data_IF_624146521435
#
_entry.id   IF_624146521435
#
_cell.length_a   1.000
_cell.length_b   1.000
_cell.length_c   1.000
_cell.angle_alpha   90.00
_cell.angle_beta   90.00
_cell.angle_gamma   90.00
#
_symmetry.space_group_name_H-M   'P 1'
#
loop_
_entity.id
_entity.type
_entity.pdbx_description
1 polymer ?
#
# COMPACT_ATOMS: atom_id res chain seq x y z
N UNK A 1 0.30 -18.46 -8.17
CA UNK A 1 -0.94 -19.33 -7.25
C UNK A 1 -0.87 -19.70 -6.38
N UNK A 2 0.18 -19.97 -5.92
CA UNK A 2 0.70 -20.51 -4.60
C UNK A 2 1.19 -18.82 -3.74
N UNK A 3 1.00 -19.23 -2.22
CA UNK A 3 0.88 -18.14 -1.46
C UNK A 3 2.53 -17.57 -0.76
N UNK A 4 2.36 -16.32 -0.92
CA UNK A 4 3.72 -15.98 0.00
C UNK A 4 2.66 -15.70 1.56
N UNK A 5 3.52 -15.21 2.00
CA UNK A 5 3.40 -14.38 3.57
C UNK A 5 4.41 -13.28 3.76
N UNK A 6 3.75 -11.97 4.57
CA UNK A 6 4.06 -10.81 4.71
C UNK A 6 3.88 -10.20 5.98
N UNK A 7 4.99 -10.76 7.17
CA UNK A 7 5.42 -11.04 8.10
C UNK A 7 5.98 -9.67 8.47
N UNK A 8 5.59 -8.04 8.50
CA UNK A 8 6.31 -7.23 8.96
C UNK A 8 5.73 -6.07 8.88
N UNK A 9 5.80 -4.63 9.85
CA UNK A 9 5.54 -3.49 9.68
C UNK A 9 5.16 -3.00 8.59
N UNK A 10 4.46 -1.75 8.63
CA UNK A 10 4.39 -0.96 7.51
C UNK A 10 6.01 -0.28 7.06
N UNK A 11 6.67 -0.92 5.80
CA UNK A 11 7.66 0.17 5.89
C UNK A 11 8.00 -0.39 3.65
N UNK A 12 9.30 0.44 3.44
CA UNK A 12 9.22 0.49 2.11
C UNK A 12 9.45 -1.50 1.70
N UNK A 13 10.18 -2.38 1.92
CA UNK A 13 10.61 -3.52 1.79
C UNK A 13 9.24 -4.26 1.62
N UNK A 14 8.06 -3.78 2.15
CA UNK A 14 6.86 -4.93 2.52
C UNK A 14 6.37 -4.32 1.05
N UNK A 15 6.03 -3.47 0.66
CA UNK A 15 5.42 -2.75 -0.42
C UNK A 15 6.16 -3.38 -1.71
N UNK A 16 7.68 -3.73 -1.98
CA UNK A 16 8.66 -4.10 -2.55
C UNK A 16 8.28 -5.75 -2.84
N UNK A 17 8.20 -6.38 -1.49
CA UNK A 17 8.00 -7.86 -1.32
C UNK A 17 5.94 -8.42 -2.02
N UNK A 18 5.18 -6.94 -1.95
CA UNK A 18 4.09 -7.17 -2.19
C UNK A 18 3.98 -7.05 -3.90
N UNK A 19 4.75 -6.24 -4.42
CA UNK A 19 4.59 -5.86 -5.72
C UNK A 19 5.15 -6.80 -6.11
N UNK A 20 6.35 -7.26 -5.85
CA UNK A 20 7.11 -8.73 -6.74
C UNK A 20 6.36 -10.02 -6.87
N UNK A 21 5.76 -9.90 -5.41
CA UNK A 21 4.63 -11.35 -5.61
C UNK A 21 3.67 -11.34 -6.25
N UNK A 22 3.07 -10.18 -6.71
CA UNK A 22 1.63 -9.65 -7.32
C UNK A 22 2.33 -9.88 -8.58
N UNK A 23 3.69 -9.62 -9.56
CA UNK A 23 4.03 -9.72 -10.62
C UNK A 23 4.59 -10.60 -10.57
N UNK A 24 4.85 -12.01 -9.96
CA UNK A 24 4.96 -13.34 -10.07
C UNK A 24 4.20 -13.76 -10.25
N UNK A 25 2.84 -13.47 -10.56
CA UNK A 25 1.59 -14.49 -9.81
C UNK A 25 1.20 -14.96 -8.49
N UNK A 26 2.01 -14.45 -7.80
CA UNK A 26 1.83 -15.01 -5.87
C UNK A 26 0.64 -14.05 -5.43
N UNK A 27 0.22 -15.26 -4.43
CA UNK A 27 -0.69 -14.25 -3.77
C UNK A 27 -0.51 -14.13 -2.43
N UNK A 28 -0.46 -12.93 -2.10
CA UNK A 28 0.02 -12.47 -0.83
C UNK A 28 -0.96 -12.24 0.84
N UNK A 29 -0.62 -13.18 1.66
CA UNK A 29 -0.78 -13.38 3.06
C UNK A 29 -0.62 -12.48 3.88
N UNK A 30 -1.86 -11.53 4.56
CA UNK A 30 -0.84 -10.27 5.11
C UNK A 30 -1.09 -10.92 6.84
N UNK A 31 0.34 -10.46 7.29
CA UNK A 31 0.54 -11.15 8.76
C UNK A 31 0.82 -9.48 9.43
N UNK A 32 -0.28 -9.54 10.49
CA UNK A 32 0.52 -8.25 11.31
C UNK A 32 1.54 -8.71 12.34
N UNK A 33 2.32 -7.31 12.26
CA UNK A 33 3.42 -7.35 13.46
C UNK A 33 3.27 -7.39 14.69
N UNK A 34 2.31 -7.09 15.08
CA UNK A 34 1.81 -7.47 16.45
C UNK A 34 1.41 -8.40 16.82
N UNK A 35 1.36 -9.80 15.47
CA UNK A 35 0.91 -11.15 15.85
C UNK A 35 1.88 -11.97 16.78
N UNK A 36 1.18 -12.99 17.61
CA UNK A 36 1.93 -13.78 18.25
C UNK A 36 2.38 -15.10 17.22
N UNK A 37 3.13 -15.88 17.87
CA UNK A 37 3.69 -16.57 16.98
C UNK A 37 2.41 -17.86 16.47
N UNK A 38 1.71 -17.89 17.64
CA UNK A 38 0.41 -18.77 17.77
C UNK A 38 -0.46 -17.84 15.96
N UNK A 39 -0.98 -16.67 16.47
CA UNK A 39 -1.31 -16.00 15.39
C UNK A 39 -0.78 -15.75 13.87
N UNK A 40 0.23 -15.90 13.83
CA UNK A 40 1.23 -16.26 13.17
C UNK A 40 1.07 -17.53 12.16
N UNK A 41 0.89 -18.37 13.14
CA UNK A 41 1.08 -19.94 12.63
C UNK A 41 -0.10 -19.91 12.00
N UNK A 42 -1.27 -19.73 12.16
CA UNK A 42 -2.77 -19.45 11.94
C UNK A 42 -2.56 -19.35 10.23
N UNK A 43 -1.75 -17.82 10.44
CA UNK A 43 -2.36 -17.21 9.05
C UNK A 43 -1.43 -17.81 7.68
N UNK A 44 -0.34 -18.53 8.18
CA UNK A 44 0.43 -19.24 7.60
C UNK A 44 0.34 -20.75 6.83
N UNK A 45 -0.20 -21.21 7.67
CA UNK A 45 -0.88 -22.79 7.86
C UNK A 45 -2.14 -22.58 6.55
N UNK A 46 -3.00 -21.47 7.47
CA UNK A 46 -4.10 -21.18 6.74
C UNK A 46 -3.92 -21.12 5.14
N UNK A 47 -3.40 -20.11 4.78
CA UNK A 47 -2.96 -19.67 3.65
C UNK A 47 -2.29 -20.53 2.48
N UNK A 48 -1.45 -21.62 3.44
CA UNK A 48 -0.29 -22.30 2.94
C UNK A 48 0.62 -21.73 2.36
N UNK A 49 1.14 -20.53 3.02
CA UNK A 49 2.39 -20.14 2.64
C UNK A 49 3.64 -20.86 2.38
N UNK A 50 4.24 -20.52 1.11
CA UNK A 50 5.62 -21.09 0.62
C UNK A 50 6.94 -21.24 1.33
N UNK A 51 6.64 -19.44 1.30
CA UNK A 51 7.29 -18.41 1.42
C UNK A 51 6.90 -17.21 2.24
N UNK A 52 7.92 -16.83 3.60
CA UNK A 52 7.81 -15.81 4.27
C UNK A 52 8.33 -15.06 4.69
N UNK A 53 8.13 -13.53 3.77
CA UNK A 53 8.99 -12.48 4.29
C UNK A 53 9.06 -12.14 5.74
N UNK A 54 9.63 -11.98 6.36
CA UNK A 54 9.54 -11.19 7.83
C UNK A 54 10.50 -9.84 8.25
N UNK A 55 10.11 -9.28 8.66
CA UNK A 55 11.12 -8.20 8.93
C UNK A 55 12.19 -7.96 9.19
N UNK A 56 12.35 -8.60 10.81
CA UNK A 56 13.55 -8.70 11.42
C UNK A 56 13.51 -10.20 12.29
N UNK A 57 14.84 -10.06 13.34
CA UNK A 57 15.00 -11.15 14.13
C UNK A 57 13.68 -11.89 15.23
N UNK A 58 13.01 -10.23 15.54
CA UNK A 58 12.34 -10.64 16.22
C UNK A 58 11.26 -11.31 16.22
N UNK A 59 10.87 -10.90 14.40
CA UNK A 59 9.32 -11.30 13.76
C UNK A 59 9.76 -13.09 13.76
N UNK A 60 11.58 -13.08 13.32
CA UNK A 60 11.69 -14.21 12.90
C UNK A 60 11.49 -15.32 13.89
N UNK A 61 11.61 -15.37 15.20
CA UNK A 61 11.89 -16.24 16.11
C UNK A 61 10.42 -16.74 16.38
N UNK A 62 9.05 -15.73 16.43
CA UNK A 62 7.82 -15.84 16.67
C UNK A 62 7.55 -17.00 15.61
N UNK A 63 8.01 -17.06 14.34
CA UNK A 63 7.84 -17.83 13.13
C UNK A 63 8.95 -19.28 13.45
N UNK A 64 9.90 -19.14 14.00
CA UNK A 64 10.80 -20.62 14.51
C UNK A 64 10.10 -21.18 15.46
N UNK A 65 9.63 -20.26 16.36
CA UNK A 65 8.49 -21.34 17.66
C UNK A 65 7.49 -22.21 17.61
N UNK A 66 7.15 -21.83 15.90
CA UNK A 66 6.12 -22.66 15.27
C UNK A 66 6.85 -23.92 13.70
N UNK A 67 7.36 -23.06 13.51
CA UNK A 67 8.03 -23.57 11.82
C UNK A 67 8.01 -25.37 11.83
N UNK A 68 7.85 -25.89 12.69
CA UNK A 68 7.95 -27.37 12.75
C UNK A 68 6.65 -27.77 12.49
N UNK A 69 5.59 -26.88 12.61
CA UNK A 69 4.35 -27.00 12.37
C UNK A 69 4.18 -26.63 11.09
N UNK A 70 4.70 -26.17 10.18
CA UNK A 70 4.07 -25.45 9.38
C UNK A 70 4.42 -26.27 7.79
N UNK A 71 3.81 -26.88 7.69
CA UNK A 71 4.45 -28.14 6.29
C UNK A 71 4.43 -27.71 5.56
N UNK A 72 4.37 -26.64 4.76
CA UNK A 72 4.11 -25.59 2.99
C UNK A 72 5.07 -24.98 3.38
N UNK A 73 5.80 -24.61 4.50
CA UNK A 73 6.74 -23.37 4.82
C UNK A 73 8.22 -23.64 3.77
N UNK A 74 8.86 -23.43 2.74
CA UNK A 74 10.23 -23.68 2.15
C UNK A 74 10.57 -22.67 2.75
N UNK A 75 10.88 -20.88 2.36
CA UNK A 75 11.59 -20.38 2.65
C UNK A 75 11.31 -19.22 3.73
N UNK A 76 11.78 -18.65 4.36
CA UNK A 76 12.03 -17.63 5.04
C UNK A 76 13.04 -16.49 4.69
N UNK A 77 12.77 -14.84 4.53
CA UNK A 77 13.18 -14.19 3.73
C UNK A 77 13.54 -13.07 4.75
N UNK A 78 14.09 -12.88 5.52
CA UNK A 78 14.02 -11.67 5.87
C UNK A 78 14.23 -9.99 5.31
N UNK A 79 14.06 -9.12 6.02
CA UNK A 79 14.37 -7.73 5.68
C UNK A 79 15.36 -6.93 5.83
N UNK A 80 15.58 -7.26 7.27
CA UNK A 80 16.73 -6.46 8.17
C UNK A 80 16.95 -7.11 8.58
N UNK A 81 18.48 -7.14 9.52
CA UNK A 81 19.16 -7.98 10.47
C UNK A 81 19.71 -9.25 9.37
N UNK A 82 20.66 -10.36 10.27
CA UNK A 82 21.70 -11.25 9.49
C UNK A 82 21.03 -12.56 10.39
N UNK A 83 20.08 -13.34 9.11
CA UNK A 83 19.38 -14.69 9.21
C UNK A 83 20.45 -15.80 9.90
N UNK A 84 19.97 -16.15 10.87
CA UNK A 84 20.75 -17.56 11.54
C UNK A 84 20.59 -18.59 10.77
N UNK A 85 22.24 -19.89 10.85
CA UNK A 85 22.50 -20.84 9.82
C UNK A 85 22.55 -20.25 8.16
N UNK A 86 22.68 -19.32 7.97
CA UNK A 86 22.74 -19.10 6.69
C UNK A 86 21.03 -18.64 5.94
N UNK A 87 20.44 -18.08 6.89
CA UNK A 87 18.95 -18.20 6.14
C UNK A 87 19.16 -16.87 4.84
N UNK A 88 17.82 -16.61 4.49
CA UNK A 88 17.93 -15.65 2.88
C UNK A 88 17.50 -14.50 3.51
N UNK A 89 18.30 -13.36 3.41
CA UNK A 89 18.07 -11.59 3.44
C UNK A 89 16.97 -11.51 1.66
N UNK A 90 16.74 -10.25 1.70
CA UNK A 90 16.09 -9.87 0.52
C UNK A 90 17.65 -9.92 -0.89
N UNK A 91 18.52 -9.20 -0.09
CA UNK A 91 19.76 -9.21 -1.44
C UNK A 91 20.12 -10.64 -1.75
N UNK A 92 19.79 -11.69 -0.68
CA UNK A 92 20.54 -12.96 -1.52
C UNK A 92 19.45 -13.56 -2.04
N UNK A 93 17.72 -13.00 -2.28
CA UNK A 93 17.21 -13.50 -3.18
C UNK A 93 16.71 -12.71 -4.32
N UNK A 94 17.22 -11.26 -4.05
CA UNK A 94 17.93 -10.14 -5.68
C UNK A 94 18.73 -11.23 -5.99
N UNK A 95 19.86 -11.16 -5.11
CA UNK A 95 21.00 -11.95 -6.13
C UNK A 95 20.90 -13.32 -7.47
N UNK A 96 20.02 -14.16 -6.05
CA UNK A 96 19.26 -15.44 -6.92
C UNK A 96 18.81 -15.32 -8.08
N UNK A 97 18.09 -13.95 -7.93
CA UNK A 97 17.30 -13.70 -9.31
C UNK A 97 18.12 -13.04 -10.83
N UNK A 98 19.35 -12.86 -10.30
CA UNK A 98 20.18 -11.66 -11.11
C UNK A 98 20.32 -12.01 -12.09
N UNK A 99 20.19 -13.61 -12.74
CA UNK A 99 20.66 -14.10 -14.02
C UNK A 99 19.40 -14.48 -15.19
N UNK A 100 18.03 -14.18 -14.00
CA UNK A 100 16.92 -14.49 -14.85
C UNK A 100 16.64 -13.54 -15.90
N UNK A 101 15.56 -14.57 -16.85
CA UNK A 101 15.19 -13.53 -18.15
C UNK A 101 14.00 -12.88 -17.99
N UNK A 102 14.72 -11.54 -18.27
CA UNK A 102 13.16 -10.11 -17.69
C UNK A 102 11.60 -11.04 -18.76
N UNK A 103 11.79 -11.49 -20.05
CA UNK A 103 10.86 -12.05 -20.89
C UNK A 103 10.30 -13.01 -19.68
N UNK A 104 10.85 -14.22 -19.30
CA UNK A 104 9.82 -14.82 -18.18
C UNK A 104 9.47 -14.03 -17.07
N UNK A 105 9.54 -12.90 -16.91
CA UNK A 105 8.63 -12.05 -15.85
C UNK A 105 7.76 -11.53 -16.51
N UNK A 106 7.83 -10.85 -17.65
CA UNK A 106 6.67 -10.31 -18.73
C UNK A 106 5.67 -11.60 -19.11
N UNK A 107 6.09 -12.51 -19.33
CA UNK A 107 5.27 -13.73 -19.65
C UNK A 107 4.35 -13.95 -18.53
N UNK A 108 4.78 -14.00 -17.10
CA UNK A 108 4.13 -14.35 -16.18
C UNK A 108 3.41 -12.98 -15.78
N UNK A 109 3.51 -11.86 -16.03
CA UNK A 109 2.61 -10.61 -15.85
C UNK A 109 1.38 -10.17 -16.80
N UNK A 110 1.70 -11.22 -18.00
CA UNK A 110 0.64 -11.23 -19.12
C UNK A 110 -0.43 -12.30 -18.73
N UNK A 111 0.13 -13.43 -17.91
CA UNK A 111 -0.71 -14.53 -17.47
C UNK A 111 -1.82 -14.52 -16.60
N UNK A 112 -1.62 -13.06 -15.92
CA UNK A 112 -2.77 -12.52 -14.91
C UNK A 112 -3.37 -11.99 -14.95
N UNK A 113 -5.07 -12.41 -15.06
CA UNK A 113 -6.45 -11.87 -15.27
C UNK A 113 -6.71 -11.61 -13.83
N UNK A 114 -7.57 -10.30 -13.75
CA UNK A 114 -8.25 -10.10 -13.30
C UNK A 114 -9.25 -10.88 -11.96
N UNK A 115 -9.60 -12.01 -12.38
CA UNK A 115 -9.93 -12.84 -11.22
C UNK A 115 -9.17 -13.29 -10.54
N UNK A 116 -8.36 -13.86 -10.76
CA UNK A 116 -6.92 -14.42 -10.11
C UNK A 116 -6.66 -13.76 -8.67
N UNK A 117 -6.74 -14.19 -7.68
CA UNK A 117 -6.60 -13.91 -6.09
C UNK A 117 -5.25 -13.24 -6.32
N UNK A 118 -5.30 -11.54 -5.73
CA UNK A 118 -4.29 -10.84 -5.45
C UNK A 118 -3.76 -11.45 -4.16
N UNK A 119 -4.67 -11.68 -3.20
CA UNK A 119 -4.15 -11.49 -1.80
C UNK A 119 -5.29 -11.96 -0.69
N UNK A 120 -4.77 -12.71 0.23
CA UNK A 120 -5.53 -12.94 1.70
C UNK A 120 -5.36 -11.73 2.71
N UNK A 121 -6.07 -11.21 3.20
CA UNK A 121 -6.13 -10.54 4.18
C UNK A 121 -7.08 -10.96 5.50
N UNK A 122 -6.36 -11.20 6.62
CA UNK A 122 -6.97 -11.22 7.58
C UNK A 122 -7.66 -10.62 8.63
N UNK A 123 -9.02 -10.99 8.83
CA UNK A 123 -10.14 -10.05 10.19
C UNK A 123 -10.17 -10.72 10.96
N UNK A 124 -9.93 -10.52 12.22
CA UNK A 124 -10.72 -10.94 13.15
C UNK A 124 -12.39 -11.23 13.47
N UNK A 125 -13.09 -12.54 13.16
CA UNK A 125 -14.30 -13.18 13.02
C UNK A 125 -14.85 -12.97 14.69
N UNK A 126 -16.48 -12.59 14.38
CA UNK A 126 -16.73 -12.48 15.91
C UNK A 126 -17.20 -13.68 16.36
N UNK A 127 -16.28 -15.05 16.07
CA UNK A 127 -16.61 -16.23 16.92
C UNK A 127 -15.59 -17.39 16.16
N UNK A 128 -14.01 -16.65 15.89
CA UNK A 128 -13.21 -17.80 16.02
C UNK A 128 -12.12 -17.29 15.66
N UNK A 129 -11.20 -18.29 15.07
CA UNK A 129 -9.73 -17.79 14.74
C UNK A 129 -10.05 -16.71 13.71
N UNK A 130 -8.91 -15.67 12.86
CA UNK A 130 -8.94 -15.12 12.10
C UNK A 130 -9.56 -15.83 10.80
N UNK A 131 -10.21 -14.78 9.66
CA UNK A 131 -10.22 -15.68 8.40
C UNK A 131 -9.69 -15.06 7.14
N UNK A 132 -9.23 -15.31 6.17
CA UNK A 132 -8.62 -14.80 4.95
C UNK A 132 -9.80 -14.52 4.66
N UNK A 133 -9.76 -13.17 4.31
CA UNK A 133 -10.64 -12.88 3.21
C UNK A 133 -9.94 -12.44 1.31
N UNK A 134 -10.55 -13.32 0.25
CA UNK A 134 -9.94 -13.80 -0.37
C UNK A 134 -10.27 -12.43 -1.34
N UNK A 135 -8.98 -11.71 -1.82
CA UNK A 135 -9.27 -10.47 -2.74
C UNK A 135 -8.56 -10.81 -4.39
N UNK A 136 -9.24 -10.58 -5.25
CA UNK A 136 -8.75 -10.72 -6.30
C UNK A 136 -8.23 -9.62 -6.81
N UNK A 137 -7.10 -9.28 -8.16
CA UNK A 137 -6.79 -8.31 -9.10
C UNK A 137 -7.84 -7.66 -8.90
N UNK A 138 -9.08 -7.69 -9.88
CA UNK A 138 -10.26 -7.06 -10.20
C UNK A 138 -10.80 -6.20 -8.75
N UNK A 139 -11.19 -7.26 -7.45
CA UNK A 139 -11.42 -6.60 -6.58
C UNK A 139 -10.99 -5.04 -6.18
N UNK A 140 -9.84 -4.89 -5.99
CA UNK A 140 -8.94 -4.35 -5.17
C UNK A 140 -8.97 -2.80 -6.60
N UNK A 141 -8.35 -3.30 -8.14
CA UNK A 141 -8.77 -2.38 -8.99
C UNK A 141 -10.08 -1.63 -9.07
N UNK A 142 -11.12 -2.42 -8.64
CA UNK A 142 -12.25 -1.56 -8.75
C UNK A 142 -12.74 -0.53 -7.46
N UNK A 143 -11.88 -1.10 -6.28
CA UNK A 143 -11.80 -0.37 -4.98
C UNK A 143 -10.97 0.90 -5.11
N UNK A 144 -9.69 0.69 -6.11
CA UNK A 144 -9.37 2.15 -6.48
C UNK A 144 -9.87 2.46 -7.60
N UNK A 145 -10.13 2.47 -8.47
CA UNK A 145 -11.46 3.44 -9.37
C UNK A 145 -12.19 3.85 -8.54
N UNK A 146 -12.90 3.49 -7.47
CA UNK A 146 -13.68 4.26 -6.79
C UNK A 146 -13.07 5.01 -5.35
N UNK A 147 -11.67 4.98 -5.35
CA UNK A 147 -10.80 5.86 -4.37
C UNK A 147 -10.65 7.05 -4.96
N UNK A 148 -9.92 6.63 -6.08
CA UNK A 148 -9.77 8.02 -7.61
C UNK A 148 -10.67 8.82 -7.52
N UNK A 149 -12.13 8.44 -7.54
CA UNK A 149 -13.15 9.34 -7.87
C UNK A 149 -13.69 9.97 -6.59
N UNK A 150 -12.95 9.67 -5.51
CA UNK A 150 -13.64 9.75 -4.54
C UNK A 150 -12.85 11.30 -3.39
N UNK A 151 -11.63 11.20 -3.73
CA UNK A 151 -10.20 11.96 -3.36
C UNK A 151 -9.70 12.48 -4.72
N UNK A 152 -9.21 13.81 -4.30
CA UNK A 152 -8.58 14.63 -5.29
C UNK A 152 -6.98 13.86 -5.08
N UNK A 153 -6.64 13.42 -6.15
CA UNK A 153 -5.05 12.57 -5.70
C UNK A 153 -4.08 13.13 -7.48
N UNK A 154 -3.29 12.72 -7.37
CA UNK A 154 -2.51 12.95 -8.47
C UNK A 154 -0.90 12.55 -8.31
N UNK A 155 0.35 12.41 -8.88
CA UNK A 155 1.37 12.51 -9.18
C UNK A 155 1.91 13.63 -8.01
N UNK A 156 1.48 15.01 -7.69
CA UNK A 156 2.04 15.34 -6.68
C UNK A 156 1.36 15.57 -5.13
N UNK A 157 0.52 14.37 -4.93
CA UNK A 157 0.32 13.93 -3.65
C UNK A 157 1.32 12.96 -3.08
N UNK A 158 1.42 13.27 -1.72
CA UNK A 158 2.15 13.09 -0.67
C UNK A 158 1.20 12.25 0.13
N UNK A 159 1.58 10.61 -0.27
CA UNK A 159 0.99 9.55 1.06
C UNK A 159 2.00 9.26 2.48
N UNK A 160 1.10 9.47 3.65
CA UNK A 160 1.89 9.13 4.84
C UNK A 160 1.21 7.34 5.08
N UNK A 161 2.47 7.20 5.29
CA UNK A 161 1.82 5.14 5.50
C UNK A 161 2.49 4.80 6.80
N UNK A 162 1.68 5.02 7.76
CA UNK A 162 1.83 4.30 9.26
C UNK A 162 0.69 3.36 10.00
N UNK A 163 -0.11 3.23 9.42
CA UNK A 163 -1.26 2.59 9.81
C UNK A 163 -0.67 0.83 8.84
N UNK A 164 -1.21 -0.54 9.86
CA UNK A 164 -0.37 -1.47 9.68
C UNK A 164 -0.75 -1.80 8.38
N UNK A 165 0.41 -2.58 6.91
CA UNK A 165 -0.04 -2.53 5.49
C UNK A 165 -0.29 -3.99 5.49
N UNK A 166 -0.77 -4.81 6.26
CA UNK A 166 -1.36 -5.67 6.78
C UNK A 166 -3.00 -5.81 6.76
N UNK A 167 -3.54 -4.69 7.37
CA UNK A 167 -5.13 -4.03 6.91
C UNK A 167 -5.14 -3.57 5.47
N UNK A 168 -6.25 -4.01 4.73
CA UNK A 168 -6.69 -3.56 3.15
C UNK A 168 -6.71 -2.28 2.80
N UNK A 169 -7.20 -1.13 4.07
CA UNK A 169 -6.94 0.41 3.88
C UNK A 169 -5.83 0.43 3.69
N UNK A 170 -5.01 0.77 4.29
CA UNK A 170 -3.70 1.34 3.74
C UNK A 170 -3.04 0.72 2.84
N UNK A 171 -3.20 -0.77 2.31
CA UNK A 171 -2.58 -1.44 1.41
C UNK A 171 -3.64 -0.43 -0.15
N UNK A 172 -4.73 -0.52 -0.28
CA UNK A 172 -5.61 0.14 -1.14
C UNK A 172 -5.23 1.89 -1.40
N UNK A 173 -5.15 2.07 -0.38
CA UNK A 173 -4.00 3.81 -0.35
C UNK A 173 -2.65 4.07 -0.65
N UNK A 174 -2.33 3.00 -0.47
CA UNK A 174 -0.72 2.78 -0.74
C UNK A 174 -0.67 2.51 -2.52
N UNK A 175 -1.52 1.05 -2.99
CA UNK A 175 -1.54 0.33 -4.28
C UNK A 175 -1.99 2.17 -5.34
N UNK A 176 -2.62 2.81 -4.94
CA UNK A 176 -4.00 4.32 -5.23
C UNK A 176 -2.50 4.73 -5.52
N UNK A 177 -1.71 5.47 -4.31
CA UNK A 177 -0.19 6.15 -4.74
C UNK A 177 0.61 5.83 -5.91
N UNK A 178 0.84 4.01 -6.04
CA UNK A 178 1.43 3.66 -7.13
C UNK A 178 1.22 3.70 -8.10
N UNK A 179 -0.21 4.10 -8.26
CA UNK A 179 -0.95 3.93 -9.41
C UNK A 179 -1.31 5.18 -9.79
N UNK A 180 -1.18 6.20 -9.24
CA UNK A 180 -1.48 7.60 -9.46
C UNK A 180 0.24 8.26 -9.96
N UNK A 181 1.08 7.68 -9.78
CA UNK A 181 2.37 7.84 -9.55
C UNK A 181 2.92 9.15 -8.68
N UNK A 182 2.50 9.05 -6.87
CA UNK A 182 2.46 9.50 -6.16
C UNK A 182 3.38 9.23 -4.81
N UNK A 183 3.89 10.24 -4.16
CA UNK A 183 5.06 9.68 -3.45
C UNK A 183 4.53 9.16 -1.99
N UNK A 184 4.97 7.82 -1.74
CA UNK A 184 4.43 7.61 -0.46
C UNK A 184 6.12 8.01 0.88
N UNK A 185 5.49 8.49 2.05
CA UNK A 185 6.01 8.74 2.89
C UNK A 185 5.85 7.83 3.97
N UNK A 186 7.06 6.51 4.34
CA UNK A 186 7.13 5.87 5.36
C UNK A 186 6.86 5.98 7.14
N UNK A 187 6.05 6.22 8.04
CA UNK A 187 6.60 6.53 8.94
C UNK A 187 7.71 6.06 9.65
N UNK A 188 8.36 6.71 10.83
CA UNK A 188 9.66 5.77 11.41
C UNK A 188 9.51 4.86 12.24
N UNK A 189 7.88 3.51 12.33
CA UNK A 189 7.69 2.99 13.09
C UNK A 189 7.62 3.83 14.71
N UNK A 190 7.41 4.67 15.27
CA UNK A 190 7.53 5.57 16.36
C UNK A 190 6.14 6.12 16.49
N UNK A 191 5.55 5.45 17.30
CA UNK A 191 3.84 6.37 17.58
C UNK A 191 3.92 7.70 18.39
N UNK A 192 4.95 8.21 18.79
CA UNK A 192 5.14 9.49 19.29
C UNK A 192 6.29 10.24 19.06
N UNK A 193 6.56 9.70 17.72
CA UNK A 193 7.28 10.83 16.86
C UNK A 193 6.48 11.03 15.60
N UNK A 194 5.39 10.05 15.14
CA UNK A 194 4.16 10.44 14.44
C UNK A 194 3.56 11.87 14.40
N UNK A 195 3.53 12.70 14.85
CA UNK A 195 3.67 14.15 15.03
C UNK A 195 4.77 15.07 14.89
N UNK A 196 5.40 14.73 14.63
CA UNK A 196 6.77 14.98 13.81
C UNK A 196 7.23 14.76 12.64
N UNK A 197 6.98 13.45 12.37
CA UNK A 197 6.69 12.97 11.01
C UNK A 197 5.70 13.81 10.44
N UNK A 198 4.47 14.18 10.44
CA UNK A 198 3.11 14.84 9.87
C UNK A 198 3.81 16.10 9.62
N UNK A 199 4.90 16.42 10.87
CA UNK A 199 5.49 18.20 10.21
C UNK A 199 6.30 18.87 9.96
N UNK A 200 7.31 17.50 9.35
CA UNK A 200 8.04 17.74 8.70
C UNK A 200 8.02 17.16 7.10
N UNK A 201 6.94 16.37 6.89
CA UNK A 201 6.39 15.86 5.63
C UNK A 201 5.65 16.65 5.10
N UNK A 202 4.75 16.85 5.77
CA UNK A 202 3.63 17.70 5.41
C UNK A 202 2.75 16.46 4.67
N UNK A 203 1.87 15.59 4.42
CA UNK A 203 1.69 14.88 3.75
C UNK A 203 0.26 15.67 3.21
N UNK A 204 -0.35 15.09 2.05
CA UNK A 204 -1.39 15.17 1.66
C UNK A 204 -2.49 14.65 1.88
N UNK A 205 -2.45 13.30 2.10
CA UNK A 205 -3.22 12.15 2.38
C UNK A 205 -2.26 11.35 3.31
N UNK A 206 -3.33 10.52 4.23
CA UNK A 206 -2.88 9.58 5.38
C UNK A 206 -4.35 8.86 5.87
N UNK A 207 -4.51 8.13 5.65
CA UNK A 207 -5.66 7.12 6.11
C UNK A 207 -5.30 6.88 7.62
N UNK A 208 -6.27 7.23 8.32
CA UNK A 208 -6.31 7.22 9.99
C UNK A 208 -7.39 6.69 10.53
N UNK A 209 -7.35 6.51 11.53
CA UNK A 209 -8.73 6.17 12.13
C UNK A 209 -8.85 6.62 13.37
N UNK A 210 -10.05 7.01 14.10
CA UNK A 210 -10.51 8.21 15.18
C UNK A 210 -9.96 8.52 16.12
N UNK A 211 -8.95 7.65 16.54
CA UNK A 211 -8.09 7.80 17.96
C UNK A 211 -7.15 8.74 17.26
N UNK A 212 -6.64 8.92 16.10
CA UNK A 212 -5.67 9.48 15.32
C UNK A 212 -6.15 11.10 14.95
N UNK A 213 -7.26 11.19 14.76
CA UNK A 213 -7.84 12.71 14.66
C UNK A 213 -8.19 12.95 16.13
N UNK A 214 -8.72 12.14 17.57
CA UNK A 214 -8.25 12.71 18.63
C UNK A 214 -7.23 12.90 18.86
N UNK A 215 -5.67 12.47 19.26
CA UNK A 215 -4.37 12.71 18.90
C UNK A 215 -4.32 14.18 18.49
N UNK A 216 -4.07 13.93 17.00
CA UNK A 216 -4.12 15.48 16.58
C UNK A 216 -4.81 16.77 17.14
N UNK A 217 -6.17 16.85 17.80
CA UNK A 217 -7.06 17.54 18.43
C UNK A 217 -6.17 18.35 19.51
N UNK A 218 -6.21 16.68 20.34
CA UNK A 218 -5.60 17.11 21.69
C UNK A 218 -4.54 17.93 21.54
N UNK A 219 -2.95 17.59 20.65
CA UNK A 219 -2.05 18.23 21.01
C UNK A 219 -1.72 19.56 20.36
N UNK A 220 -3.42 19.83 18.94
CA UNK A 220 -3.50 21.11 18.66
C UNK A 220 -4.18 22.27 19.88
N UNK A 221 -5.15 21.36 20.68
CA UNK A 221 -5.50 22.45 21.68
C UNK A 221 -4.44 22.87 23.10
N UNK A 222 -4.09 21.75 23.08
CA UNK A 222 -3.38 21.80 24.46
C UNK A 222 -1.92 22.91 23.99
N UNK A 223 -1.52 23.03 22.79
CA UNK A 223 -0.53 24.20 22.73
C UNK A 223 -1.28 25.67 22.19
N UNK A 224 -2.65 25.38 22.41
CA UNK A 224 -3.33 27.11 22.39
C UNK A 224 -4.27 27.32 23.44
N UNK A 225 -3.97 26.27 24.49
CA UNK A 225 -5.31 26.69 25.81
C UNK A 225 -4.71 28.28 26.18
N UNK A 226 -5.91 29.19 26.40
CA UNK A 226 -5.95 30.40 26.67
C UNK A 226 -5.48 31.31 25.49
N UNK A 227 -6.01 32.73 26.11
CA UNK A 227 -6.16 34.40 25.21
C UNK A 227 -6.76 34.09 23.90
N UNK A 228 -5.79 35.07 23.11
CA UNK A 228 -6.74 35.59 21.60
C UNK A 228 -6.93 34.32 20.64
N UNK A 229 -5.71 33.73 20.64
CA UNK A 229 -4.92 32.10 20.23
C UNK A 229 -6.42 30.85 20.50
N UNK A 230 -6.64 30.81 21.31
CA UNK A 230 -7.45 29.39 21.89
C UNK A 230 -8.96 29.87 21.22
N UNK A 231 -9.52 31.42 21.73
CA UNK A 231 -10.84 31.64 20.74
C UNK A 231 -10.66 32.05 19.20
N UNK A 232 -9.35 31.66 18.73
CA UNK A 232 -9.37 31.95 17.46
C UNK A 232 -9.45 30.64 16.67
N UNK A 233 -9.08 29.69 17.54
CA UNK A 233 -8.87 28.10 17.10
C UNK A 233 -10.35 27.47 17.12
N UNK A 234 -10.97 27.79 18.27
CA UNK A 234 -12.23 27.17 18.62
C UNK A 234 -13.14 27.57 17.28
N UNK A 235 -13.07 29.37 17.08
CA UNK A 235 -14.02 29.47 15.94
C UNK A 235 -13.97 29.22 14.75
N UNK A 236 -12.58 28.60 14.62
CA UNK A 236 -12.20 28.32 13.01
C UNK A 236 -12.68 26.57 12.93
N UNK A 237 -12.54 26.01 14.14
CA UNK A 237 -12.89 24.35 14.34
C UNK A 237 -14.68 24.55 13.68
N UNK A 238 -15.54 25.90 14.65
CA UNK A 238 -16.77 25.40 14.71
C UNK A 238 -17.18 25.96 13.05
N UNK A 239 -16.19 26.60 12.66
CA UNK A 239 -17.06 27.37 11.27
C UNK A 239 -16.39 26.14 10.13
N UNK A 240 -15.68 25.60 10.38
CA UNK A 240 -14.96 24.04 9.18
C UNK A 240 -16.58 23.17 9.59
N UNK A 241 -16.66 22.78 11.17
CA UNK A 241 -17.90 21.70 11.28
C UNK A 241 -19.13 22.31 10.74
N UNK A 242 -19.67 23.48 10.69
CA UNK A 242 -20.53 24.19 10.21
C UNK A 242 -21.09 23.96 8.66
N UNK A 243 -19.47 24.37 7.82
CA UNK A 243 -19.33 24.68 6.46
C UNK A 243 -19.57 23.06 5.82
N UNK A 244 -18.88 22.03 7.08
CA UNK A 244 -18.95 20.55 6.51
C UNK A 244 -20.44 19.79 6.63
N UNK A 245 -21.47 20.64 7.38
CA UNK A 245 -22.59 20.22 7.56
C UNK A 245 -22.97 20.48 6.56
N UNK A 246 -23.58 21.93 5.88
CA UNK A 246 -23.83 22.73 5.06
C UNK A 246 -23.48 21.60 3.71
N UNK A 247 -22.35 21.34 3.59
CA UNK A 247 -22.07 20.89 2.00
C UNK A 247 -22.72 19.55 2.47
N UNK A 248 -22.47 18.49 3.27
CA UNK A 248 -23.17 17.54 2.91
C UNK A 248 -24.85 17.29 3.22
N UNK A 249 -25.16 18.38 3.18
CA UNK A 249 -26.98 18.60 3.05
C UNK A 249 -26.62 19.24 0.90
N UNK A 250 -25.94 19.17 0.51
CA UNK A 250 -25.68 19.99 -0.60
C UNK A 250 -26.16 21.61 -0.77
N UNK A 251 -25.79 22.42 0.13
CA UNK A 251 -25.81 23.21 0.84
C UNK A 251 -24.65 24.24 0.44
N UNK A 252 -24.45 25.53 -0.47
CA UNK A 252 -23.38 26.02 -0.34
C UNK A 252 -23.24 27.01 1.06
N UNK A 253 -21.56 27.04 1.26
CA UNK A 253 -21.26 27.32 3.08
C UNK A 253 -21.26 29.02 2.49
N UNK A 254 -21.85 29.64 1.51
CA UNK A 254 -21.50 31.39 1.38
C UNK A 254 -20.42 31.76 1.18
N UNK A 255 -20.26 33.26 0.89
CA UNK A 255 -18.78 33.25 0.68
C UNK A 255 -17.95 33.64 1.48
N UNK A 256 -18.13 34.04 2.85
CA UNK A 256 -17.08 34.45 3.98
C UNK A 256 -17.28 33.28 4.68
N UNK A 257 -17.17 32.33 4.41
CA UNK A 257 -16.68 30.72 4.80
C UNK A 257 -15.70 29.75 3.54
N UNK A 258 -15.49 30.49 2.36
CA UNK A 258 -14.93 29.77 1.28
C UNK A 258 -13.53 30.46 1.63
N UNK A 259 -13.16 31.52 2.40
CA UNK A 259 -12.19 31.89 2.48
C UNK A 259 -10.50 31.46 3.51
N UNK A 260 -10.89 30.32 3.93
CA UNK A 260 -10.24 29.52 5.36
C UNK A 260 -9.65 28.62 4.18
N UNK A 261 -10.06 27.90 3.23
CA UNK A 261 -9.84 26.66 2.59
C UNK A 261 -8.41 27.23 1.54
N UNK A 262 -8.15 28.32 0.82
CA UNK A 262 -7.28 28.12 0.13
C UNK A 262 -5.81 27.54 0.00
N UNK A 263 -5.42 25.89 -0.04
CA UNK A 263 -4.17 25.14 -0.61
C UNK A 263 -4.33 26.31 -2.16
N UNK A 264 -2.73 26.40 -1.77
CA UNK A 264 -2.10 27.12 -3.17
C UNK A 264 -1.63 26.30 -3.82
N UNK A 265 -2.99 25.07 -4.08
CA UNK A 265 -2.48 24.01 -5.55
C UNK A 265 -2.39 24.76 -6.94
N UNK A 266 -1.58 25.10 -7.23
CA UNK A 266 -1.03 25.41 -8.69
C UNK A 266 -0.99 24.05 -9.84
N UNK A 267 -1.93 22.93 -9.81
CA UNK A 267 -2.15 21.88 -10.69
C UNK A 267 -2.96 22.21 -11.66
N UNK A 268 -2.62 22.14 -13.22
CA UNK A 268 -2.91 21.55 -14.52
C UNK A 268 -3.45 19.99 -13.98
N UNK A 269 -4.78 19.97 -14.78
CA UNK A 269 -5.54 18.68 -15.26
C UNK A 269 -4.68 17.90 -15.71
N UNK A 270 -4.17 16.33 -15.92
CA UNK A 270 -4.03 15.90 -16.76
C UNK A 270 -4.49 15.65 -17.56
N UNK A 271 -4.57 15.62 -18.90
CA UNK A 271 -5.62 14.66 -19.82
C UNK A 271 -5.46 13.35 -19.83
N UNK A 272 -7.09 12.91 -19.54
CA UNK A 272 -6.94 11.64 -20.14
C UNK A 272 -6.96 11.66 -21.77
N UNK A 273 -5.84 10.61 -22.08
CA UNK A 273 -5.88 10.44 -23.48
C UNK A 273 -7.44 9.71 -23.57
N UNK A 274 -8.43 10.50 -24.84
CA UNK A 274 -9.32 9.68 -25.25
C UNK A 274 -9.77 8.90 -26.08
N UNK A 275 -10.13 7.31 -25.20
CA UNK A 275 -10.00 6.43 -26.20
C UNK A 275 -11.62 6.06 -26.33
N UNK A 276 -12.17 6.64 -26.71
CA UNK A 276 -13.26 6.27 -27.33
C UNK A 276 -13.40 4.80 -27.93
N UNK A 277 -14.58 3.85 -26.48
CA UNK A 277 -15.30 2.66 -26.77
C UNK A 277 -16.82 2.95 -26.39
N UNK A 278 -17.57 3.13 -27.43
CA UNK A 278 -19.40 3.44 -27.45
C UNK A 278 -19.36 1.79 -26.87
N UNK A 279 -20.18 1.77 -25.62
CA UNK A 279 -20.63 1.10 -25.28
C UNK A 279 -22.13 0.02 -25.61
N UNK A 280 -22.38 -0.51 -26.41
CA UNK A 280 -23.85 -1.46 -26.35
C UNK A 280 -24.26 -2.18 -25.73
N UNK A 281 -25.25 -2.36 -24.78
CA UNK A 281 -26.20 -3.24 -23.72
C UNK A 281 -25.94 -4.49 -24.18
N UNK A 282 -26.22 -5.48 -23.30
CA UNK A 282 -25.96 -6.93 -23.61
C UNK A 282 -26.64 -7.72 -24.23
N UNK A 283 -26.58 -8.15 -25.31
CA UNK A 283 -27.38 -9.25 -25.67
C UNK A 283 -26.98 -10.31 -27.00
N UNK A 284 -27.10 -11.55 -26.08
CA UNK A 284 -26.94 -12.47 -27.21
C UNK A 284 -25.49 -13.19 -27.85
N UNK A 285 -25.06 -14.77 -26.90
CA UNK A 285 -24.58 -15.95 -26.68
C UNK A 285 -24.34 -16.08 -28.44
N UNK A 286 -22.86 -16.11 -28.88
CA UNK A 286 -22.22 -16.77 -30.25
C UNK A 286 -21.20 -16.92 -30.17
N UNK A 287 -20.57 -18.01 -30.13
CA UNK A 287 -19.38 -18.81 -29.89
C UNK A 287 -18.66 -18.65 -31.30
N UNK A 288 -16.94 -19.42 -31.24
CA UNK A 288 -16.29 -18.07 -32.05
C UNK A 288 -15.71 -18.36 -33.49
N UNK A 289 -15.20 -18.00 -34.09
CA UNK A 289 -14.46 -18.26 -35.40
C UNK A 289 -12.97 -17.20 -35.56
N UNK A 290 -11.38 -17.82 -35.45
CA UNK A 290 -10.43 -17.55 -36.09
C UNK A 290 -9.72 -16.83 -35.94
N UNK A 291 -8.28 -16.64 -36.09
CA UNK A 291 -7.38 -16.08 -35.43
C UNK A 291 -6.95 -15.15 -36.41
N UNK A 292 -6.60 -13.92 -35.07
CA UNK A 292 -5.62 -12.40 -36.17
C UNK A 292 -4.32 -12.68 -35.75
N UNK A 293 -3.25 -12.90 -36.43
CA UNK A 293 -1.74 -12.38 -36.60
C UNK A 293 -1.24 -11.00 -36.39
N UNK A 294 -0.63 -11.24 -35.98
CA UNK A 294 0.59 -9.42 -36.23
C UNK A 294 0.11 -8.69 -35.68
N UNK A 295 0.95 -7.78 -34.79
CA UNK A 295 2.74 -7.37 -35.17
C UNK A 295 3.13 -7.03 -34.09
N UNK A 296 4.35 -7.56 -33.34
CA UNK A 296 5.37 -6.77 -32.93
C UNK A 296 6.20 -5.75 -33.55
N UNK A 297 6.13 -4.91 -32.74
CA UNK A 297 7.35 -3.46 -32.94
C UNK A 297 7.37 -3.19 -31.33
N UNK A 298 8.29 -3.02 -30.66
CA UNK A 298 9.95 -2.90 -31.05
C UNK A 298 10.40 -1.86 -30.62
N UNK A 299 10.95 -1.38 -29.60
CA UNK A 299 11.46 -0.23 -29.39
C UNK A 299 12.01 -0.02 -28.10
N UNK A 300 13.04 -0.30 -27.99
CA UNK A 300 14.40 -0.54 -26.74
C UNK A 300 14.71 1.15 -26.46
N UNK A 301 14.74 1.84 -25.71
CA UNK A 301 14.68 2.97 -25.27
C UNK A 301 16.35 3.10 -24.25
N UNK A 302 17.72 2.72 -25.17
CA UNK A 302 18.45 3.19 -24.04
C UNK A 302 19.13 3.91 -22.90
N UNK A 303 18.75 4.03 -22.15
CA UNK A 303 19.12 5.50 -20.91
C UNK A 303 20.30 5.31 -20.71
N UNK A 304 21.14 6.49 -20.61
CA UNK A 304 22.46 6.48 -20.31
C UNK A 304 23.46 6.17 -18.91
N UNK A 305 24.41 5.23 -18.97
CA UNK A 305 25.06 4.75 -17.82
C UNK A 305 25.49 5.81 -16.67
N UNK A 306 24.94 5.73 -15.77
CA UNK A 306 25.99 6.59 -14.38
C UNK A 306 26.87 5.84 -14.01
N UNK A 307 28.08 6.69 -14.05
CA UNK A 307 29.83 6.47 -13.91
C UNK A 307 29.59 6.47 -12.31
N UNK A 308 29.98 4.88 -12.00
CA UNK A 308 30.05 5.13 -10.29
C UNK A 308 31.24 5.99 -10.21
N UNK A 309 31.56 7.48 -9.21
CA UNK A 309 33.20 7.80 -8.76
C UNK A 309 33.37 6.91 -7.27
N UNK A 310 34.37 6.27 -7.47
CA UNK A 310 35.00 5.38 -6.49
C UNK A 310 34.88 6.93 -5.13
N UNK A 311 34.85 6.98 -4.28
CA UNK A 311 35.16 7.57 -2.96
C UNK A 311 36.33 7.01 -2.48
N UNK A 312 37.51 7.68 -2.52
CA UNK A 312 38.69 6.78 -1.55
C UNK A 312 38.61 7.75 -0.07
N UNK A 313 38.76 7.05 1.15
CA UNK A 313 38.71 7.57 2.30
C UNK A 313 40.24 8.01 2.58
N UNK A 314 40.06 8.99 3.32
CA UNK A 314 41.50 9.42 4.12
C UNK A 314 41.54 8.85 5.69
N UNK A 315 42.82 8.32 6.02
CA UNK A 315 42.89 7.67 7.25
C UNK A 315 42.95 8.18 8.58
#
# INVERSE_FOLDING_TARGET
>A
GDAVAIFADTRPEWVLADLASACAGLVVACVYQTSSSDEAHHVLENSEARLCFVENEELLERVQEVQGSLERLEHIVLFEGDPPDGGMTLDDLAERGSGEDDQRLDDRVEEIASDNLFTLVYTSGTTGPPKGCMLTHGNLRAGLDMFAEAIEVGEDSIFYAFLPLAHVLTRATELLALDVGATIAFWQQDKDRMMDDLSEVQPTHFAAVPRIFEKIYNKATGEVEGGVKGKLFDKAVKTGLEVRRLERRGESPGPVRRGSRRPRSRTTRPRRADGHHEGQAPGGLRQPSGPLRGAVRGGVGRGPRARRRAVSAPG
#
